data_IF_025240727527
#
_entry.id   IF_025240727527
#
_cell.length_a   1.000
_cell.length_b   1.000
_cell.length_c   1.000
_cell.angle_alpha   90.00
_cell.angle_beta   90.00
_cell.angle_gamma   90.00
#
_symmetry.space_group_name_H-M   'P 1'
#
loop_
_entity.id
_entity.type
_entity.pdbx_description
1 polymer ?
#
# COMPACT_ATOMS: atom_id res chain seq x y z
N UNK A 1 -7.46 -15.17 -11.14
CA UNK A 1 -7.69 -14.13 -11.91
C UNK A 1 -6.25 -12.69 -11.19
N UNK A 2 -5.88 -11.88 -11.49
CA UNK A 2 -4.92 -10.89 -10.68
C UNK A 2 -5.80 -9.55 -10.64
N UNK A 3 -6.05 -8.78 -9.46
CA UNK A 3 -6.73 -7.75 -9.73
C UNK A 3 -5.86 -6.32 -10.20
N UNK A 4 -5.91 -5.72 -10.96
CA UNK A 4 -4.67 -5.13 -11.71
C UNK A 4 -4.69 -3.76 -9.89
N UNK A 5 -3.45 -3.61 -9.94
CA UNK A 5 -2.92 -2.71 -9.01
C UNK A 5 -2.37 -1.47 -9.46
N UNK A 6 -2.59 -0.40 -8.70
CA UNK A 6 -2.52 0.69 -9.59
C UNK A 6 -1.99 2.01 -8.44
N UNK A 7 -0.88 2.65 -7.97
CA UNK A 7 -0.81 3.44 -6.83
C UNK A 7 -0.42 4.77 -7.72
N UNK A 8 -1.44 5.74 -6.97
CA UNK A 8 -1.07 7.10 -7.65
C UNK A 8 -1.23 8.03 -6.54
N UNK A 9 -0.06 8.41 -6.39
CA UNK A 9 0.50 9.73 -5.60
C UNK A 9 0.98 10.93 -5.87
N UNK A 10 0.04 12.35 -5.58
CA UNK A 10 -0.17 13.08 -6.39
C UNK A 10 0.74 14.23 -4.56
N UNK A 11 1.69 15.21 -5.14
CA UNK A 11 1.97 15.87 -4.38
C UNK A 11 2.34 15.55 -2.75
N UNK A 12 2.80 14.12 -2.82
CA UNK A 12 3.21 13.41 -1.89
C UNK A 12 1.97 13.63 -0.02
N UNK A 13 0.88 13.81 -1.05
CA UNK A 13 -0.70 14.65 0.21
C UNK A 13 -1.76 13.53 -0.59
N UNK A 14 -1.76 12.85 -1.32
CA UNK A 14 -2.92 12.16 -1.33
C UNK A 14 -2.37 10.66 -2.63
N UNK A 15 -2.94 9.80 -1.82
CA UNK A 15 -2.51 8.28 -2.31
C UNK A 15 -3.66 7.86 -2.55
N UNK A 16 -3.92 7.33 -4.13
CA UNK A 16 -5.20 6.83 -4.58
C UNK A 16 -4.16 5.10 -5.00
N UNK A 17 -4.68 4.17 -4.25
CA UNK A 17 -4.49 2.49 -4.74
C UNK A 17 -5.60 1.95 -5.02
N UNK A 18 -5.33 0.46 -6.32
CA UNK A 18 -6.17 -0.17 -6.74
C UNK A 18 -5.81 -1.60 -6.17
N UNK A 19 -6.31 -2.39 -6.60
CA UNK A 19 -5.82 -3.76 -6.19
C UNK A 19 -5.67 -4.41 -5.15
N UNK A 20 -6.24 -3.63 -3.86
CA UNK A 20 -5.66 -3.69 -2.52
C UNK A 20 -6.82 -4.96 -2.09
N UNK A 21 -6.41 -5.91 -1.52
CA UNK A 21 -7.48 -6.88 -0.86
C UNK A 21 -7.59 -6.96 0.39
N UNK A 22 -7.19 -6.43 1.34
CA UNK A 22 -7.01 -6.01 2.71
C UNK A 22 -6.32 -4.65 3.16
N UNK A 23 -6.62 -4.00 4.49
CA UNK A 23 -6.10 -3.12 5.18
C UNK A 23 -5.33 -4.03 6.30
N UNK A 24 -4.29 -4.30 6.76
CA UNK A 24 -3.64 -4.91 7.44
C UNK A 24 -4.09 -3.64 8.58
N UNK A 25 -3.59 -2.82 9.03
CA UNK A 25 -3.03 -2.08 10.07
C UNK A 25 -3.09 -0.45 9.49
N UNK A 26 -3.22 0.19 10.28
CA UNK A 26 -3.71 2.20 10.18
C UNK A 26 -3.31 2.83 11.01
N UNK A 27 -2.70 3.53 11.23
CA UNK A 27 -2.33 5.09 12.33
C UNK A 27 -2.23 5.93 11.54
N UNK A 28 -1.78 6.90 12.40
CA UNK A 28 -1.58 8.19 11.90
C UNK A 28 0.01 8.10 10.59
N UNK A 29 0.76 6.95 11.05
CA UNK A 29 1.72 7.39 10.88
C UNK A 29 2.17 5.85 9.76
N UNK A 30 1.75 5.05 9.67
CA UNK A 30 1.87 4.55 8.90
C UNK A 30 0.40 3.58 8.72
N UNK A 31 0.03 2.71 7.62
CA UNK A 31 -0.85 1.92 6.35
C UNK A 31 -0.04 0.76 6.08
N UNK A 32 -0.69 -0.20 6.33
CA UNK A 32 -0.14 -1.46 5.90
C UNK A 32 -1.04 -2.19 5.09
N UNK A 33 -1.14 -2.42 4.33
CA UNK A 33 -2.05 -3.16 3.42
C UNK A 33 -1.35 -4.63 2.36
N UNK A 34 -2.61 -5.37 2.33
CA UNK A 34 -1.64 -5.99 0.82
C UNK A 34 -2.83 -5.75 -0.51
N UNK A 35 -1.64 -5.88 -0.94
CA UNK A 35 -2.12 -6.03 -2.49
C UNK A 35 -2.27 -7.72 -3.40
N UNK A 36 -3.14 -7.30 -4.48
CA UNK A 36 -2.14 -8.44 -5.70
C UNK A 36 -1.23 -8.65 -5.89
N UNK A 37 -0.11 -7.47 -5.56
CA UNK A 37 1.10 -7.63 -6.08
C UNK A 37 2.14 -7.62 -4.70
N UNK A 38 1.67 -7.90 -3.65
CA UNK A 38 2.32 -7.42 -2.48
C UNK A 38 1.99 -6.90 -1.57
N UNK A 39 2.72 -7.12 -0.49
CA UNK A 39 2.27 -5.91 0.87
C UNK A 39 2.93 -4.52 0.90
N UNK A 40 2.12 -3.79 1.02
CA UNK A 40 2.75 -2.66 0.70
C UNK A 40 2.37 -1.73 2.17
N UNK A 41 3.48 -0.75 2.50
CA UNK A 41 3.74 -0.13 4.00
C UNK A 41 3.71 1.50 3.39
N UNK A 42 3.04 2.12 3.92
CA UNK A 42 3.44 3.66 3.86
C UNK A 42 3.31 4.25 4.87
N UNK A 43 4.42 5.19 4.90
CA UNK A 43 4.72 5.43 6.15
C UNK A 43 4.55 6.98 5.41
N UNK A 44 4.38 8.08 6.99
CA UNK A 44 3.90 9.47 6.52
C UNK A 44 3.78 10.59 8.27
N UNK A 45 2.60 11.42 8.04
CA UNK A 45 2.64 11.92 8.82
C UNK A 45 1.27 12.41 8.40
N UNK A 46 0.65 12.73 9.67
CA UNK A 46 -1.07 12.79 9.70
C UNK A 46 -1.68 12.40 8.33
N UNK A 47 -1.76 10.95 8.43
CA UNK A 47 -2.25 9.86 7.44
C UNK A 47 -3.91 9.30 8.04
N UNK A 48 -4.42 9.68 7.27
CA UNK A 48 -5.88 9.29 7.70
C UNK A 48 -6.54 8.63 6.16
N UNK A 49 -7.49 7.78 6.46
CA UNK A 49 -7.87 7.07 5.30
C UNK A 49 -9.19 7.83 4.92
N UNK A 50 -9.07 8.42 3.80
CA UNK A 50 -10.07 9.21 2.89
C UNK A 50 -11.35 8.48 2.56
N UNK A 51 -10.84 7.06 1.51
CA UNK A 51 -11.58 6.30 0.91
C UNK A 51 -11.50 4.87 1.14
N UNK A 52 -12.04 3.79 1.63
CA UNK A 52 -12.04 2.70 1.56
C UNK A 52 -13.14 1.64 0.98
N UNK A 53 -12.69 1.44 0.02
CA UNK A 53 -13.51 0.64 -0.60
C UNK A 53 -13.28 -0.74 -0.83
N UNK A 54 -13.87 -2.04 -0.80
CA UNK A 54 -13.26 -2.84 -0.34
C UNK A 54 -13.98 -3.82 -1.35
N UNK A 55 -15.16 -3.50 -1.88
CA UNK A 55 -15.77 -4.04 -3.23
C UNK A 55 -15.03 -3.53 -4.04
N UNK A 56 -14.64 -2.48 -4.42
CA UNK A 56 -14.09 -2.21 -5.79
C UNK A 56 -12.30 -2.17 -5.14
N UNK A 57 -12.26 -2.49 -4.19
CA UNK A 57 -10.36 -3.46 -3.83
C UNK A 57 -9.92 -1.77 -3.92
N UNK A 58 -10.44 -0.36 -3.20
CA UNK A 58 -9.73 0.97 -4.15
C UNK A 58 -9.28 1.31 -2.07
N UNK A 59 -8.43 2.38 -2.21
CA UNK A 59 -8.21 3.00 -0.96
C UNK A 59 -7.26 4.32 -1.25
N UNK A 60 -7.69 4.83 -0.36
CA UNK A 60 -7.67 6.65 -0.47
C UNK A 60 -6.91 7.04 0.51
N UNK A 61 -5.77 7.57 0.72
CA UNK A 61 -5.24 7.70 1.98
C UNK A 61 -4.83 9.53 1.49
N UNK A 62 -4.64 10.03 2.89
CA UNK A 62 -4.34 11.87 2.63
C UNK A 62 -3.18 11.86 4.32
N UNK A 63 -2.74 12.79 3.31
CA UNK A 63 -2.16 13.30 4.59
C UNK A 63 -0.37 13.88 3.95
N UNK A 64 0.86 13.12 4.84
CA UNK A 64 2.05 13.90 4.54
C UNK A 64 2.90 12.35 4.12
N UNK A 65 3.27 12.04 3.17
CA UNK A 65 3.67 10.85 2.60
C UNK A 65 4.78 10.81 2.42
N UNK A 66 5.65 9.96 3.57
CA UNK A 66 7.39 10.02 3.34
C UNK A 66 7.37 8.78 3.06
N UNK A 67 7.13 7.58 2.30
CA UNK A 67 7.35 6.22 1.90
C UNK A 67 6.62 5.73 1.84
N UNK A 68 7.01 4.94 0.24
CA UNK A 68 6.45 3.68 0.02
C UNK A 68 6.97 2.24 -0.06
N UNK A 69 6.83 1.40 0.63
CA UNK A 69 8.11 0.32 0.72
C UNK A 69 7.10 -1.16 0.20
N UNK A 70 7.56 -1.71 -0.79
CA UNK A 70 6.67 -3.29 -1.01
C UNK A 70 7.55 -4.03 -0.47
N UNK A 71 6.81 -5.16 0.34
CA UNK A 71 7.63 -6.35 0.49
C UNK A 71 7.14 -7.32 0.19
N UNK A 72 7.67 -8.13 -0.77
CA UNK A 72 7.68 -9.40 -0.89
C UNK A 72 6.82 -10.65 -0.03
N UNK A 73 5.51 -10.96 -0.70
CA UNK A 73 5.39 -12.04 0.10
C UNK A 73 5.60 -13.11 -0.23
N UNK A 74 6.09 -13.68 -1.32
CA UNK A 74 6.80 -14.76 -1.85
C UNK A 74 7.75 -14.91 -1.17
N UNK A 75 7.87 -16.35 -0.45
CA UNK A 75 8.90 -16.35 0.22
C UNK A 75 9.89 -16.28 0.01
N UNK A 76 10.74 -16.00 0.64
CA UNK A 76 11.91 -15.90 0.58
C UNK A 76 12.86 -16.05 -0.96
N UNK A 77 12.19 -16.79 -1.68
CA UNK A 77 12.69 -16.92 -2.91
C UNK A 77 13.16 -15.51 -3.74
N UNK A 78 12.78 -14.25 -3.69
CA UNK A 78 12.92 -13.18 -4.28
C UNK A 78 13.95 -12.63 -3.19
N UNK A 79 13.75 -12.31 -2.45
CA UNK A 79 14.90 -12.10 -1.19
C UNK A 79 15.83 -12.74 -1.48
N UNK A 80 15.68 -13.66 -1.15
CA UNK A 80 17.17 -14.34 -1.41
C UNK A 80 17.91 -14.31 -2.22
N UNK A 81 17.37 -14.09 -3.65
CA UNK A 81 17.65 -13.48 -4.62
C UNK A 81 19.01 -12.24 -4.94
N UNK A 82 18.00 -11.44 -4.07
CA UNK A 82 18.36 -9.78 -3.82
C UNK A 82 19.79 -9.91 -3.40
N UNK A 83 19.75 -10.92 -2.19
CA UNK A 83 20.80 -10.31 -0.95
C UNK A 83 22.01 -11.64 -1.98
N UNK A 84 22.28 -11.92 -3.37
CA UNK A 84 23.02 -13.01 -3.28
C UNK A 84 24.11 -12.04 -4.24
#
# INVERSE_FOLDING_TARGET
MILPHQLILQDRKRLELTGITEVDSFDDETVNCTTSLGRLSVRGHDLHLHRLDLEGTALSIEGHIDSLTYSGIRKGGVLGRLLR
#
